data_IF_164936655175
#
_entry.id   IF_164936655175
#
_cell.length_a   1.000
_cell.length_b   1.000
_cell.length_c   1.000
_cell.angle_alpha   90.00
_cell.angle_beta   90.00
_cell.angle_gamma   90.00
#
_symmetry.space_group_name_H-M   'P 1'
#
loop_
_entity.id
_entity.type
_entity.pdbx_description
1 polymer ?
#
# COMPACT_ATOMS: atom_id res chain seq x y z
N UNK A 1 0.80 11.43 -17.37
CA UNK A 1 1.01 11.10 -16.02
C UNK A 1 -0.14 12.07 -14.98
N UNK A 2 -0.60 11.70 -14.15
CA UNK A 2 -1.50 12.19 -13.59
C UNK A 2 -0.50 12.94 -12.11
N UNK A 3 -0.86 14.39 -11.85
CA UNK A 3 0.13 15.26 -10.82
C UNK A 3 -1.41 15.19 -9.84
N UNK A 4 -1.36 15.37 -8.05
CA UNK A 4 -1.67 14.80 -7.14
C UNK A 4 -2.98 16.12 -6.94
N UNK A 5 -2.36 17.41 -7.78
CA UNK A 5 -3.62 18.30 -7.57
C UNK A 5 -4.48 18.06 -8.77
N UNK A 6 -4.26 16.97 -9.76
CA UNK A 6 -5.39 16.91 -10.65
C UNK A 6 -6.63 16.01 -10.45
N UNK A 7 -6.43 15.53 -9.05
CA UNK A 7 -7.00 14.39 -8.94
C UNK A 7 -7.96 14.92 -8.22
N UNK A 8 -9.20 14.48 -8.45
CA UNK A 8 -10.54 14.54 -7.42
C UNK A 8 -10.69 13.58 -6.35
N UNK A 9 -10.18 14.36 -5.17
CA UNK A 9 -10.90 13.45 -4.24
C UNK A 9 -11.55 13.03 -3.39
N UNK A 10 -12.95 12.86 -3.03
CA UNK A 10 -13.95 12.73 -1.89
C UNK A 10 -13.52 13.64 -0.71
N UNK A 11 -14.16 14.75 -0.41
CA UNK A 11 -13.96 15.33 0.99
C UNK A 11 -13.93 14.32 2.27
N UNK A 12 -14.32 13.04 2.52
CA UNK A 12 -14.38 12.08 3.68
C UNK A 12 -13.27 11.43 3.13
N UNK A 13 -12.33 11.33 2.26
CA UNK A 13 -11.37 10.55 2.11
C UNK A 13 -10.28 10.43 2.96
N UNK A 14 -9.50 9.41 3.86
CA UNK A 14 -9.02 10.30 5.09
C UNK A 14 -7.06 9.67 4.89
N UNK A 15 -7.25 9.05 3.69
CA UNK A 15 -5.79 8.75 3.12
C UNK A 15 -4.77 10.03 2.36
N UNK A 16 -3.77 9.37 1.93
CA UNK A 16 -3.32 10.30 1.13
C UNK A 16 -3.88 10.10 -0.76
N UNK A 17 -3.30 11.20 -1.31
CA UNK A 17 -3.98 11.36 -2.78
C UNK A 17 -3.61 9.72 -3.36
N UNK A 18 -1.96 9.35 -3.24
CA UNK A 18 -1.46 8.26 -3.92
C UNK A 18 -2.25 7.05 -3.53
N UNK A 19 -2.83 7.16 -2.21
CA UNK A 19 -3.61 5.78 -1.70
C UNK A 19 -5.24 5.73 -2.20
N UNK A 20 -5.21 6.84 -2.29
CA UNK A 20 -6.88 7.22 -3.20
C UNK A 20 -6.84 6.58 -4.69
N UNK A 21 -5.51 6.90 -5.29
CA UNK A 21 -5.60 6.49 -6.82
C UNK A 21 -5.44 4.95 -6.41
N UNK A 22 -4.87 4.39 -6.01
CA UNK A 22 -4.33 3.03 -5.68
C UNK A 22 -6.15 2.18 -5.58
N UNK A 23 -6.74 2.75 -4.28
CA UNK A 23 -7.85 2.05 -3.76
C UNK A 23 -8.98 2.51 -5.34
N UNK A 24 -8.79 3.40 -5.87
CA UNK A 24 -9.73 3.66 -7.27
C UNK A 24 -9.60 2.37 -8.76
N UNK A 25 -7.85 2.09 -8.47
CA UNK A 25 -7.14 1.18 -9.90
C UNK A 25 -7.56 -0.23 -9.30
N UNK A 26 -7.55 -0.25 -7.65
CA UNK A 26 -7.92 -1.76 -7.46
C UNK A 26 -9.44 -2.30 -7.82
N UNK A 27 -10.48 -1.56 -8.12
CA UNK A 27 -11.75 -1.48 -7.94
C UNK A 27 -11.76 -1.24 -9.65
N UNK A 28 -11.39 -0.71 -10.35
CA UNK A 28 -11.00 -0.68 -11.81
C UNK A 28 -10.72 -2.08 -12.06
N UNK A 29 -9.80 -2.60 -11.20
CA UNK A 29 -9.10 -3.77 -11.79
C UNK A 29 -9.72 -5.45 -11.07
N UNK A 30 -11.03 -4.73 -10.67
CA UNK A 30 -11.63 -6.01 -10.25
C UNK A 30 -12.27 -6.31 -9.31
N UNK A 31 -11.74 -5.35 -8.29
CA UNK A 31 -11.66 -5.91 -6.92
C UNK A 31 -12.48 -4.87 -5.94
N UNK A 32 -13.51 -5.78 -5.62
CA UNK A 32 -14.25 -5.14 -4.81
C UNK A 32 -14.20 -4.56 -3.16
N UNK A 33 -13.89 -3.19 -2.48
CA UNK A 33 -13.89 -3.19 -1.31
C UNK A 33 -14.70 -3.76 -0.67
N UNK A 34 -14.60 -4.12 0.64
CA UNK A 34 -15.21 -4.76 1.56
C UNK A 34 -15.86 -6.06 1.19
N UNK A 35 -15.16 -7.04 -0.01
CA UNK A 35 -15.31 -8.05 0.00
C UNK A 35 -14.07 -8.64 -0.33
N UNK A 36 -13.18 -8.13 -1.78
CA UNK A 36 -11.82 -8.98 -1.91
C UNK A 36 -10.73 -7.80 -1.00
N UNK A 37 -11.01 -6.86 -0.57
CA UNK A 37 -9.46 -6.09 0.42
C UNK A 37 -10.52 -4.95 1.07
N UNK A 38 -9.79 -4.51 2.34
CA UNK A 38 -9.92 -3.84 2.99
C UNK A 38 -8.70 -3.05 2.81
N UNK A 39 -9.86 -1.47 3.05
CA UNK A 39 -8.65 -0.20 2.78
C UNK A 39 -8.45 0.43 4.35
N UNK A 40 -6.96 0.23 5.05
CA UNK A 40 -6.88 0.91 6.47
C UNK A 40 -7.08 -0.17 7.24
N UNK A 41 -6.53 -1.10 7.08
CA UNK A 41 -6.74 -2.84 8.21
C UNK A 41 -6.12 -2.77 9.65
N UNK A 42 -6.64 -2.55 10.40
CA UNK A 42 -6.41 -2.86 11.77
C UNK A 42 -5.12 -3.87 12.19
N UNK A 43 -5.38 -4.69 11.03
CA UNK A 43 -4.32 -6.16 11.43
C UNK A 43 -2.91 -5.43 12.04
N UNK A 44 -2.59 -6.15 13.06
CA UNK A 44 -1.11 -5.71 13.73
C UNK A 44 -1.13 -5.06 14.58
N UNK A 45 -2.32 -4.33 15.03
CA UNK A 45 -2.85 -3.32 16.17
C UNK A 45 -3.03 -1.84 15.39
N UNK A 46 -2.66 -2.07 14.22
CA UNK A 46 -3.46 -0.95 13.54
C UNK A 46 -2.64 0.54 14.18
N UNK A 47 -3.31 1.65 13.69
CA UNK A 47 -2.14 3.29 14.33
C UNK A 47 -1.99 3.42 15.80
N UNK A 48 -3.06 2.65 16.76
CA UNK A 48 -3.43 3.34 17.96
C UNK A 48 -2.57 2.27 18.62
N UNK A 49 -2.21 1.42 18.50
CA UNK A 49 -1.19 0.39 19.06
C UNK A 49 0.04 -0.03 19.02
N UNK A 50 0.66 0.73 20.37
CA UNK A 50 2.07 0.57 20.15
C UNK A 50 3.15 -0.47 19.34
N UNK A 51 3.52 -0.37 18.25
CA UNK A 51 4.49 -1.03 17.79
C UNK A 51 3.75 -1.88 16.49
N UNK A 52 2.54 -1.07 16.80
CA UNK A 52 1.75 -2.00 15.64
C UNK A 52 2.17 -1.23 14.12
N UNK A 53 1.06 -1.92 13.44
CA UNK A 53 1.48 -1.79 11.84
C UNK A 53 0.22 -1.23 11.15
N UNK A 54 0.15 0.36 10.50
CA UNK A 54 -0.93 0.11 9.60
C UNK A 54 -0.44 -0.40 7.81
N UNK A 55 -1.74 -0.85 7.87
CA UNK A 55 -2.02 -1.82 6.25
C UNK A 55 -2.58 -1.17 5.53
N UNK A 56 -2.03 -0.33 4.64
CA UNK A 56 -3.14 -0.05 3.55
C UNK A 56 -4.20 -0.35 2.99
N UNK A 57 -3.95 -1.80 2.69
CA UNK A 57 -4.32 -2.57 2.05
C UNK A 57 -4.59 -3.78 1.97
N UNK A 58 -5.83 -4.50 2.70
CA UNK A 58 -5.34 -6.19 3.07
C UNK A 58 -6.20 -6.96 2.37
N UNK A 59 -5.84 -8.32 1.57
CA UNK A 59 -6.63 -8.15 0.33
C UNK A 59 -6.79 -9.85 0.87
N UNK A 60 -8.39 -10.43 0.28
CA UNK A 60 -8.82 -11.56 0.66
C UNK A 60 -8.81 -12.56 -0.77
N UNK A 61 -8.42 -11.15 -1.90
CA UNK A 61 -8.48 -12.43 -3.20
C UNK A 61 -8.12 -10.61 -4.10
N UNK A 62 -6.88 -11.58 -4.20
CA UNK A 62 -6.00 -12.99 -4.16
C UNK A 62 -5.52 -13.04 -2.56
N UNK A 63 -5.55 -14.08 -2.03
CA UNK A 63 -5.33 -14.05 -0.96
C UNK A 63 -3.70 -14.00 -0.02
N UNK A 64 -3.89 -13.53 0.95
CA UNK A 64 -2.54 -13.58 2.04
C UNK A 64 -1.74 -12.36 1.42
N UNK A 65 -2.49 -11.01 0.81
CA UNK A 65 -1.84 -9.84 0.17
C UNK A 65 -1.62 -8.63 0.96
N UNK A 66 -1.03 -7.91 1.52
CA UNK A 66 -1.05 -6.89 2.09
C UNK A 66 -0.40 -5.80 1.02
N UNK A 67 -1.10 -4.93 0.66
CA UNK A 67 -0.33 -3.53 -0.15
C UNK A 67 -0.31 -2.34 0.78
N UNK A 68 1.36 -1.57 0.79
CA UNK A 68 0.95 -0.33 1.23
C UNK A 68 2.00 0.75 0.43
N UNK A 69 1.21 1.88 0.73
CA UNK A 69 1.74 2.97 -0.66
C UNK A 69 2.84 4.09 0.20
N UNK A 70 3.77 3.92 -0.06
CA UNK A 70 4.91 5.07 0.50
C UNK A 70 5.50 5.83 -0.27
N UNK A 71 5.18 7.03 0.82
CA UNK A 71 5.80 8.51 -0.16
C UNK A 71 7.74 8.62 0.07
N UNK A 72 7.65 8.21 -1.02
CA UNK A 72 9.47 8.09 -1.68
C UNK A 72 10.09 9.41 -1.09
N UNK A 73 9.44 10.48 -0.82
CA UNK A 73 10.51 11.21 -0.17
C UNK A 73 10.54 11.51 1.56
N UNK A 74 9.86 11.03 1.88
CA UNK A 74 9.59 10.66 3.87
C UNK A 74 10.25 9.34 3.97
N UNK A 75 9.99 8.46 2.91
CA UNK A 75 10.58 7.17 3.35
C UNK A 75 12.07 6.95 2.93
N UNK A 76 12.34 7.62 2.11
CA UNK A 76 13.91 7.19 1.53
C UNK A 76 14.81 8.21 1.85
N UNK A 77 14.44 9.71 1.85
CA UNK A 77 15.44 10.66 2.44
C UNK A 77 15.68 10.69 3.68
N UNK A 78 14.32 10.76 4.55
CA UNK A 78 14.51 11.18 6.15
C UNK A 78 14.13 9.83 6.88
N UNK A 79 13.80 8.60 6.04
CA UNK A 79 12.91 7.77 7.18
C UNK A 79 14.07 6.70 7.34
N UNK A 80 15.10 6.91 7.87
CA UNK A 80 15.91 5.21 8.52
C UNK A 80 14.92 4.66 9.23
N UNK A 81 14.49 5.04 10.04
CA UNK A 81 13.46 4.50 11.09
C UNK A 81 12.07 3.71 10.62
N UNK A 82 11.69 4.69 9.36
CA UNK A 82 10.25 3.86 8.77
C UNK A 82 10.83 2.89 8.02
N UNK A 83 12.12 3.15 6.96
CA UNK A 83 12.38 1.84 6.30
C UNK A 83 13.01 0.69 7.75
N UNK A 84 13.30 0.50 8.48
CA UNK A 84 13.62 -0.43 9.51
C UNK A 84 12.16 -0.96 9.92
N UNK A 85 11.23 -0.10 9.88
CA UNK A 85 10.21 -0.63 10.38
C UNK A 85 8.90 -1.57 9.38
N UNK A 86 9.38 -1.03 8.16
CA UNK A 86 8.44 -1.93 7.26
C UNK A 86 9.49 -3.00 6.70
N UNK A 87 10.25 -3.18 7.08
CA UNK A 87 10.86 -4.27 6.81
C UNK A 87 10.81 -5.38 7.92
N UNK A 88 10.55 -5.11 8.97
CA UNK A 88 9.84 -5.86 10.22
C UNK A 88 8.39 -5.75 10.37
N UNK A 89 7.94 -5.07 9.76
CA UNK A 89 6.29 -5.41 8.97
C UNK A 89 6.28 -6.41 8.36
N UNK A 90 7.06 -6.46 6.99
CA UNK A 90 6.97 -7.58 6.13
C UNK A 90 7.52 -8.61 6.39
N UNK A 91 8.41 -8.93 7.87
CA UNK A 91 9.32 -10.04 7.96
C UNK A 91 7.66 -10.69 9.37
N UNK A 92 6.99 -10.19 9.74
CA UNK A 92 6.10 -10.02 10.80
C UNK A 92 5.14 -10.66 10.25
N UNK A 93 4.33 -10.28 8.78
CA UNK A 93 3.49 -10.21 7.73
C UNK A 93 3.88 -12.19 7.40
N UNK A 94 5.02 -12.13 7.05
CA UNK A 94 5.73 -13.01 6.69
C UNK A 94 5.48 -14.34 7.21
N UNK A 95 5.41 -14.16 8.56
CA UNK A 95 5.54 -15.68 9.67
C UNK A 95 3.88 -15.61 9.55
N UNK A 96 2.84 -15.03 9.02
CA UNK A 96 1.26 -15.28 9.39
C UNK A 96 0.91 -15.50 7.88
N UNK A 97 2.42 -15.99 7.31
CA UNK A 97 1.68 -16.54 5.57
C UNK A 97 1.60 -14.99 4.85
N UNK A 98 1.63 -13.80 5.34
CA UNK A 98 0.78 -13.00 4.34
C UNK A 98 2.06 -12.24 3.70
N UNK A 99 2.06 -11.87 2.49
CA UNK A 99 3.20 -11.11 1.72
C UNK A 99 2.74 -9.30 1.52
N UNK A 100 3.71 -9.02 2.09
CA UNK A 100 3.24 -7.33 1.66
C UNK A 100 4.25 -6.62 0.80
N UNK A 101 3.66 -6.50 -0.22
CA UNK A 101 3.99 -5.37 -0.87
C UNK A 101 4.20 -4.27 -1.05
N UNK A 102 5.30 -3.10 -1.14
CA UNK A 102 4.99 -1.69 -1.10
C UNK A 102 4.66 -1.65 -2.32
N UNK A 103 3.93 -0.40 -2.43
CA UNK A 103 4.70 0.67 -4.31
C UNK A 103 4.69 1.95 -3.57
N UNK A 104 6.01 2.42 -4.36
CA UNK A 104 6.36 3.73 -4.77
C UNK A 104 5.27 4.38 -5.12
N UNK A 105 4.85 6.03 -3.85
CA UNK A 105 3.96 6.68 -5.01
C UNK A 105 4.67 7.41 -6.09
N UNK A 106 5.24 8.08 -6.48
CA UNK A 106 6.06 8.48 -7.51
C UNK A 106 5.62 7.08 -8.99
N UNK A 107 6.45 5.79 -8.52
CA UNK A 107 5.64 5.07 -9.56
C UNK A 107 4.32 5.10 -9.87
N UNK A 108 3.48 4.74 -8.41
CA UNK A 108 1.87 4.68 -8.32
C UNK A 108 1.57 5.73 -9.63
N UNK A 109 1.90 6.96 -9.30
CA UNK A 109 1.25 8.51 -9.91
C UNK A 109 1.63 8.14 -11.14
N UNK A 110 2.87 7.25 -11.71
CA UNK A 110 3.10 7.40 -13.49
C UNK A 110 2.38 6.42 -14.03
N UNK A 111 1.96 5.09 -13.53
CA UNK A 111 1.10 4.14 -14.18
C UNK A 111 0.80 3.63 -12.82
N UNK A 112 -0.16 3.88 -12.11
CA UNK A 112 -1.48 3.07 -11.03
C UNK A 112 -2.11 1.92 -11.76
N UNK A 113 -2.20 1.78 -13.13
CA UNK A 113 -2.54 0.30 -13.59
C UNK A 113 -1.59 -0.60 -13.59
N UNK A 114 -0.19 0.05 -14.03
CA UNK A 114 0.90 -1.72 -13.97
C UNK A 114 1.37 -1.84 -12.78
N UNK A 115 1.31 -0.77 -11.82
CA UNK A 115 2.02 -0.86 -10.37
C UNK A 115 0.45 -1.77 -9.60
N UNK A 116 -0.22 -1.34 -10.01
CA UNK A 116 -1.72 -1.99 -8.82
C UNK A 116 -1.67 -3.67 -9.06
N UNK A 117 -1.88 -3.84 -10.41
CA UNK A 117 -2.15 -5.20 -11.55
C UNK A 117 -0.39 -6.14 -10.61
N UNK A 118 0.48 -5.94 -10.94
CA UNK A 118 1.84 -6.25 -10.62
C UNK A 118 1.74 -6.35 -8.70
N UNK A 119 1.07 -5.59 -8.17
CA UNK A 119 0.99 -5.65 -6.67
C UNK A 119 0.00 -7.18 -6.66
N UNK A 120 -1.10 -7.26 -7.16
CA UNK A 120 -1.81 -8.14 -7.12
C UNK A 120 -1.07 -9.39 -7.33
N UNK A 121 -0.39 -9.51 -7.78
CA UNK A 121 0.86 -10.75 -8.78
C UNK A 121 1.47 -10.93 -7.77
N UNK A 122 2.00 -10.46 -6.64
CA UNK A 122 2.77 -10.74 -5.45
C UNK A 122 4.08 -9.80 -5.83
N UNK A 123 4.05 -8.73 -6.92
CA UNK A 123 5.34 -8.37 -7.25
C UNK A 123 5.57 -7.21 -7.09
N UNK A 124 6.87 -6.95 -6.52
CA UNK A 124 7.16 -5.67 -5.66
C UNK A 124 8.23 -5.38 -6.23
N UNK A 125 7.81 -3.72 -6.99
CA UNK A 125 9.02 -2.68 -7.69
C UNK A 125 9.53 -1.87 -6.78
N UNK A 126 8.75 -1.69 -5.68
CA UNK A 126 9.44 -0.58 -4.92
C UNK A 126 10.87 -0.88 -4.55
N UNK A 127 11.77 0.40 -4.08
CA UNK A 127 13.19 0.69 -3.75
C UNK A 127 13.13 -0.07 -2.88
N UNK A 128 12.12 -0.31 -1.99
CA UNK A 128 12.70 -0.54 -0.10
C UNK A 128 12.76 -2.45 -0.44
N UNK A 129 11.82 -2.81 -1.94
CA UNK A 129 11.28 -4.71 -2.00
C UNK A 129 12.39 -5.22 -2.40
N UNK A 130 13.92 -4.12 -3.41
CA UNK A 130 14.75 -4.48 -4.05
C UNK A 130 14.11 -6.17 -5.04
N UNK A 131 12.76 -5.45 -5.88
CA UNK A 131 12.48 -6.28 -6.68
C UNK A 131 13.58 -5.73 -8.02
#
# INVERSE_FOLDING_TARGET
>A
MVTESQVVVPQNWEGSVPEYIAYQTFIQLGREPGKDFTYQSPLMGGRMEKGGFVLDFLFDNPPDLAVNVQGVYYHYEFGVEAKARDVMARASLAGQNITLIFIDDDDLMKDPRFYCREALNYKDHSRLGGG
#
